data_IF_126767215983
#
_entry.id   IF_126767215983
#
_cell.length_a   1.000
_cell.length_b   1.000
_cell.length_c   1.000
_cell.angle_alpha   90.00
_cell.angle_beta   90.00
_cell.angle_gamma   90.00
#
_symmetry.space_group_name_H-M   'P 1'
#
loop_
_entity.id
_entity.type
_entity.pdbx_description
1 polymer ?
#
# COMPACT_ATOMS: atom_id res chain seq x y z
N UNK A 1 -18.68 32.12 25.15
CA UNK A 1 -19.70 31.51 26.32
C UNK A 1 -20.23 30.25 25.21
N UNK A 2 -19.88 28.71 26.05
CA UNK A 2 -20.80 27.59 25.35
C UNK A 2 -19.51 26.91 24.28
N UNK A 3 -18.70 26.44 24.66
CA UNK A 3 -18.30 25.24 23.47
C UNK A 3 -19.48 24.05 23.83
N UNK A 4 -20.22 23.47 22.41
CA UNK A 4 -20.56 22.82 22.41
C UNK A 4 -20.25 21.21 22.15
N UNK A 5 -20.15 20.35 23.41
CA UNK A 5 -18.75 19.67 23.59
C UNK A 5 -20.01 18.10 23.34
N UNK A 6 -20.82 18.37 22.69
CA UNK A 6 -22.22 17.73 23.06
C UNK A 6 -22.28 16.35 21.83
N UNK A 7 -21.31 16.58 20.61
CA UNK A 7 -21.95 15.42 19.21
C UNK A 7 -20.58 14.48 19.63
N UNK A 8 -19.90 13.89 20.03
CA UNK A 8 -19.19 12.98 20.06
C UNK A 8 -20.12 11.62 20.72
N UNK A 9 -21.33 11.50 19.83
CA UNK A 9 -22.04 10.50 19.93
C UNK A 9 -21.65 8.98 19.57
N UNK A 10 -21.05 8.76 20.29
CA UNK A 10 -20.30 6.87 19.60
C UNK A 10 -21.53 6.48 17.96
N UNK A 11 -20.85 6.86 16.90
CA UNK A 11 -21.61 6.01 16.14
C UNK A 11 -20.20 5.21 15.25
N UNK A 12 -20.15 4.29 16.01
CA UNK A 12 -19.14 2.76 15.93
C UNK A 12 -19.37 2.68 14.16
N UNK A 13 -18.78 3.77 13.49
CA UNK A 13 -18.24 3.13 12.08
C UNK A 13 -17.41 2.21 11.73
N UNK A 14 -17.28 1.10 10.48
CA UNK A 14 -15.85 0.08 10.99
C UNK A 14 -14.56 0.35 11.05
N UNK A 15 -14.58 1.81 10.67
CA UNK A 15 -13.47 2.42 11.24
C UNK A 15 -12.94 3.67 12.09
N UNK A 16 -12.48 3.12 13.17
CA UNK A 16 -11.91 4.50 14.15
C UNK A 16 -11.24 5.16 13.50
N UNK A 17 -11.55 6.50 12.84
CA UNK A 17 -11.12 7.57 12.48
C UNK A 17 -10.57 8.18 13.90
N UNK A 18 -9.38 7.71 14.23
CA UNK A 18 -8.46 8.30 15.94
C UNK A 18 -9.06 9.95 16.09
N UNK A 19 -10.01 10.42 16.77
CA UNK A 19 -9.74 11.57 16.86
C UNK A 19 -8.47 12.40 16.58
N UNK A 20 -7.42 11.87 17.59
CA UNK A 20 -6.15 12.56 16.95
C UNK A 20 -5.80 12.55 15.68
N UNK A 21 -6.11 11.79 14.82
CA UNK A 21 -5.45 11.42 13.34
C UNK A 21 -6.43 13.05 12.37
N UNK A 22 -7.69 12.91 12.56
CA UNK A 22 -8.30 14.41 12.52
C UNK A 22 -7.62 15.33 13.21
N UNK A 23 -7.45 15.55 14.52
CA UNK A 23 -7.03 16.95 14.93
C UNK A 23 -6.06 17.10 14.17
N UNK A 24 -4.78 16.11 13.86
CA UNK A 24 -3.44 16.67 13.20
C UNK A 24 -3.38 17.04 11.94
N UNK A 25 -4.47 16.19 10.64
CA UNK A 25 -4.63 16.20 9.55
C UNK A 25 -5.54 16.78 8.86
N UNK A 26 -6.51 16.87 9.68
CA UNK A 26 -8.02 18.00 8.59
C UNK A 26 -7.44 19.05 8.40
N UNK A 27 -7.95 19.54 7.43
CA UNK A 27 -7.96 20.68 6.53
C UNK A 27 -8.99 21.05 6.38
N UNK A 28 -9.32 22.60 6.42
CA UNK A 28 -10.29 23.52 5.70
C UNK A 28 -9.77 23.76 4.23
N UNK A 29 -10.05 23.17 3.49
CA UNK A 29 -9.58 23.64 2.05
C UNK A 29 -9.99 24.30 1.13
N UNK A 30 -12.11 24.49 1.59
CA UNK A 30 -12.87 25.22 0.90
C UNK A 30 -13.04 26.34 1.35
N UNK A 31 -12.20 26.93 2.52
CA UNK A 31 -12.71 28.15 3.48
C UNK A 31 -13.94 28.58 4.20
N UNK A 32 -14.68 27.48 4.56
CA UNK A 32 -15.68 27.87 4.56
C UNK A 32 -15.45 27.81 6.98
N UNK A 33 -14.13 27.36 7.06
CA UNK A 33 -14.17 27.74 8.61
C UNK A 33 -14.19 26.67 9.21
N UNK A 34 -14.61 25.37 8.50
CA UNK A 34 -15.02 23.81 9.08
C UNK A 34 -13.82 23.26 8.04
N UNK A 35 -13.22 22.00 9.09
CA UNK A 35 -12.49 20.99 8.75
C UNK A 35 -13.66 19.52 8.75
N UNK A 36 -14.15 19.80 7.64
CA UNK A 36 -15.60 18.86 7.12
C UNK A 36 -15.17 17.67 6.57
N UNK A 37 -14.83 16.46 6.67
CA UNK A 37 -13.77 15.56 5.95
C UNK A 37 -14.92 14.50 5.96
N UNK A 38 -16.80 14.95 6.19
CA UNK A 38 -17.77 14.12 6.23
C UNK A 38 -18.20 14.53 5.30
N UNK A 39 -19.17 15.54 5.02
CA UNK A 39 -19.77 16.12 4.06
C UNK A 39 -19.03 17.42 2.80
N UNK A 40 -17.35 17.50 3.16
CA UNK A 40 -16.89 18.10 2.27
C UNK A 40 -16.36 17.37 1.52
N UNK A 41 -15.92 16.67 0.37
CA UNK A 41 -15.09 16.25 -0.55
C UNK A 41 -13.76 16.99 -0.71
N UNK A 42 -13.94 17.97 -1.14
CA UNK A 42 -12.50 18.86 -1.25
C UNK A 42 -11.74 18.62 0.42
N UNK A 43 -12.64 19.11 1.38
CA UNK A 43 -11.81 18.98 2.90
C UNK A 43 -11.37 17.24 3.24
N UNK A 44 -12.08 16.35 2.53
CA UNK A 44 -11.70 14.95 2.71
C UNK A 44 -10.42 14.54 2.05
N UNK A 45 -10.17 15.16 0.55
CA UNK A 45 -9.43 14.91 -0.03
C UNK A 45 -7.94 15.86 0.43
N UNK A 46 -8.03 17.05 0.72
CA UNK A 46 -6.88 17.43 1.26
C UNK A 46 -6.38 16.96 2.58
N UNK A 47 -7.19 16.65 3.30
CA UNK A 47 -6.95 16.34 4.39
C UNK A 47 -6.75 14.71 4.68
N UNK A 48 -6.70 13.87 3.35
CA UNK A 48 -5.89 12.61 3.24
C UNK A 48 -4.44 12.79 2.08
N UNK A 49 -4.29 14.06 1.73
CA UNK A 49 -3.05 14.65 1.15
C UNK A 49 -2.42 14.78 1.89
N UNK A 50 -2.86 15.89 2.95
CA UNK A 50 -1.95 16.31 3.92
C UNK A 50 -1.81 14.80 5.34
N UNK A 51 -2.18 13.92 5.39
CA UNK A 51 -2.00 13.16 5.85
C UNK A 51 -0.83 12.27 5.09
N UNK A 52 -0.77 11.58 3.65
CA UNK A 52 0.18 11.40 3.09
C UNK A 52 1.28 11.99 3.15
N UNK A 53 1.51 13.52 3.09
CA UNK A 53 2.57 14.75 2.76
C UNK A 53 2.96 14.49 4.63
N UNK A 54 2.82 14.21 5.29
CA UNK A 54 3.16 14.28 6.60
C UNK A 54 3.81 12.87 6.76
N UNK A 55 2.88 11.92 6.76
CA UNK A 55 3.86 10.45 6.82
C UNK A 55 4.89 10.45 5.88
N UNK A 56 5.49 11.18 4.90
CA UNK A 56 6.58 11.36 4.66
C UNK A 56 6.41 10.91 2.72
N UNK A 57 5.42 11.40 2.19
CA UNK A 57 5.43 11.09 0.78
C UNK A 57 6.27 11.81 -0.27
N UNK A 58 6.72 11.10 -0.76
CA UNK A 58 7.69 11.89 -2.03
C UNK A 58 6.83 12.24 -2.87
N UNK A 59 6.67 13.12 -3.54
CA UNK A 59 6.03 14.14 -4.71
C UNK A 59 7.15 13.67 -5.66
N UNK A 60 6.58 13.14 -6.89
CA UNK A 60 7.54 12.52 -8.11
C UNK A 60 7.97 11.39 -8.46
N UNK A 61 7.55 10.58 -6.93
CA UNK A 61 8.17 9.14 -6.87
C UNK A 61 6.56 8.16 -6.94
N UNK A 62 6.73 6.85 -7.48
CA UNK A 62 5.63 6.03 -7.37
C UNK A 62 5.69 5.13 -6.38
N UNK A 63 4.45 4.00 -6.10
CA UNK A 63 4.38 3.49 -5.15
C UNK A 63 5.24 2.09 -5.18
N UNK A 64 5.32 1.72 -6.11
CA UNK A 64 6.45 0.77 -7.02
C UNK A 64 5.71 0.32 -8.47
N UNK A 65 5.81 -1.02 -9.00
CA UNK A 65 5.76 -1.57 -9.94
C UNK A 65 5.62 -3.16 -10.29
N UNK A 66 4.76 -3.44 -10.83
CA UNK A 66 4.49 -4.74 -10.86
C UNK A 66 5.73 -5.36 -11.91
N UNK A 67 6.38 -6.87 -11.77
CA UNK A 67 7.70 -7.36 -12.06
C UNK A 67 7.63 -8.65 -12.56
N UNK A 68 8.16 -9.17 -13.64
CA UNK A 68 8.52 -10.32 -14.14
C UNK A 68 9.35 -10.93 -13.43
N UNK A 69 9.19 -12.38 -12.54
CA UNK A 69 10.58 -12.84 -12.13
C UNK A 69 11.09 -13.93 -12.92
N UNK A 70 12.42 -13.91 -13.06
CA UNK A 70 13.10 -15.21 -14.04
C UNK A 70 13.05 -16.69 -13.40
N UNK A 71 12.22 -17.97 -14.30
CA UNK A 71 12.30 -18.74 -14.04
C UNK A 71 13.51 -19.30 -12.30
N UNK A 72 14.10 -18.77 -12.66
CA UNK A 72 15.38 -19.69 -11.71
C UNK A 72 15.51 -18.58 -10.33
N UNK A 73 14.22 -17.65 -9.87
CA UNK A 73 14.35 -17.02 -9.26
C UNK A 73 14.40 -17.84 -7.65
N UNK A 74 15.64 -16.69 -6.94
CA UNK A 74 15.43 -17.03 -5.57
C UNK A 74 14.78 -16.71 -4.70
N UNK A 75 13.77 -17.25 -4.31
CA UNK A 75 12.27 -16.93 -3.42
C UNK A 75 12.56 -15.82 -2.03
N UNK A 76 14.21 -16.51 -1.60
CA UNK A 76 14.12 -16.24 0.18
C UNK A 76 14.37 -14.72 -0.55
N UNK A 77 14.73 -13.70 -1.54
CA UNK A 77 15.25 -12.51 -1.69
C UNK A 77 13.84 -11.88 -1.39
N UNK A 78 12.54 -12.63 -1.84
CA UNK A 78 11.41 -11.88 -1.25
C UNK A 78 11.10 -11.24 0.07
N UNK A 79 10.99 -10.37 0.27
CA UNK A 79 11.41 -9.82 1.66
C UNK A 79 10.97 -8.46 1.50
N UNK A 80 9.62 -8.09 2.23
CA UNK A 80 8.84 -6.60 1.97
C UNK A 80 9.88 -5.52 2.94
N UNK A 81 11.08 -5.65 3.60
CA UNK A 81 11.65 -5.11 4.48
C UNK A 81 13.37 -5.14 3.97
N UNK A 82 13.64 -5.75 2.98
CA UNK A 82 15.19 -5.43 2.33
C UNK A 82 14.74 -4.73 1.04
N UNK A 83 15.22 -3.83 0.86
CA UNK A 83 15.27 -3.00 -0.03
C UNK A 83 16.71 -2.94 -0.52
N UNK A 84 16.59 -3.34 -2.22
CA UNK A 84 17.74 -3.23 -3.29
C UNK A 84 17.58 -2.41 -4.42
N UNK A 85 18.40 -1.70 -5.01
CA UNK A 85 18.38 -0.76 -6.07
C UNK A 85 17.76 -1.46 -7.46
N UNK A 86 16.85 -0.78 -8.12
CA UNK A 86 16.08 -1.26 -9.69
C UNK A 86 17.47 -1.65 -10.24
N UNK A 87 18.62 -1.39 -10.64
CA UNK A 87 19.89 -1.39 -10.92
C UNK A 87 19.90 -3.65 -10.37
N UNK A 88 20.33 -3.84 -8.84
CA UNK A 88 20.58 -4.94 -8.10
C UNK A 88 18.97 -5.81 -8.78
N UNK A 89 17.77 -5.32 -8.59
CA UNK A 89 16.88 -6.34 -9.12
C UNK A 89 17.17 -6.54 -10.56
N UNK A 90 17.45 -5.63 -11.50
CA UNK A 90 17.70 -5.85 -12.93
C UNK A 90 18.69 -6.99 -13.20
N UNK A 91 19.61 -6.92 -12.09
CA UNK A 91 20.86 -7.89 -12.48
C UNK A 91 20.66 -9.48 -12.16
N UNK A 92 19.36 -9.18 -11.04
CA UNK A 92 18.70 -10.38 -10.23
C UNK A 92 17.66 -11.12 -11.62
N UNK A 93 17.57 -10.32 -12.52
CA UNK A 93 16.85 -10.90 -13.48
C UNK A 93 15.44 -10.53 -13.44
N UNK A 94 15.10 -9.40 -12.88
CA UNK A 94 13.58 -8.86 -13.08
C UNK A 94 13.57 -7.97 -14.05
N UNK A 95 12.09 -7.97 -14.81
CA UNK A 95 11.80 -7.15 -15.73
C UNK A 95 10.52 -6.59 -15.55
N UNK A 96 10.21 -5.16 -15.27
CA UNK A 96 9.43 -4.35 -15.13
C UNK A 96 7.85 -5.29 -16.25
N UNK A 97 6.56 -5.92 -15.55
CA UNK A 97 5.63 -6.33 -16.29
C UNK A 97 5.08 -5.45 -17.62
N UNK A 98 5.20 -3.85 -17.42
CA UNK A 98 4.60 -2.90 -18.31
C UNK A 98 6.07 -1.80 -18.36
N UNK A 99 6.11 -1.39 -19.50
CA UNK A 99 7.22 -0.02 -19.68
C UNK A 99 8.43 -0.45 -19.52
N UNK A 100 9.39 0.51 -18.84
CA UNK A 100 11.15 -0.06 -17.90
C UNK A 100 11.04 0.47 -16.64
N UNK A 101 11.97 0.23 -16.36
CA UNK A 101 12.08 0.65 -14.90
C UNK A 101 12.74 2.14 -14.63
N UNK A 102 12.19 2.77 -13.43
CA UNK A 102 12.68 4.23 -13.24
C UNK A 102 14.05 4.47 -13.57
N UNK A 103 14.18 6.08 -14.11
CA UNK A 103 15.44 6.17 -15.02
C UNK A 103 16.42 6.41 -13.73
N UNK A 104 16.20 6.52 -12.41
CA UNK A 104 16.86 6.79 -11.27
C UNK A 104 17.36 5.15 -10.60
N UNK A 105 17.83 4.25 -11.20
CA UNK A 105 18.23 3.01 -11.08
C UNK A 105 18.71 2.63 -9.53
N UNK A 106 19.23 4.00 -8.76
CA UNK A 106 19.83 3.89 -7.75
C UNK A 106 18.51 3.49 -6.70
N UNK A 107 17.27 3.90 -6.82
CA UNK A 107 16.24 4.57 -6.25
C UNK A 107 15.87 2.96 -5.78
N UNK A 108 15.59 2.71 -4.29
CA UNK A 108 15.30 1.51 -4.09
C UNK A 108 13.83 0.91 -3.67
N UNK A 109 14.08 -0.51 -3.62
CA UNK A 109 12.42 -1.24 -4.03
C UNK A 109 12.51 -2.26 -3.03
N UNK A 110 11.27 -2.91 -2.24
CA UNK A 110 11.34 -4.13 -2.05
C UNK A 110 11.04 -5.16 -2.47
N UNK A 111 10.56 -6.70 -2.76
CA UNK A 111 10.18 -7.51 -3.25
C UNK A 111 9.38 -8.00 -2.42
N UNK A 112 7.86 -8.11 -3.08
CA UNK A 112 6.07 -8.75 -2.65
C UNK A 112 6.04 -9.65 -3.28
N UNK A 113 5.38 -10.47 -2.79
CA UNK A 113 4.88 -11.49 -3.78
C UNK A 113 3.47 -11.94 -2.63
N UNK A 114 2.60 -11.07 -2.79
CA UNK A 114 1.26 -10.93 -2.23
C UNK A 114 0.17 -12.44 -2.33
N UNK A 115 1.03 -13.40 -3.00
CA UNK A 115 0.16 -14.66 -2.98
C UNK A 115 1.03 -16.04 -3.43
N UNK A 116 2.18 -15.54 -3.05
CA UNK A 116 3.43 -16.34 -3.56
C UNK A 116 3.49 -16.34 -5.13
N UNK A 117 4.64 -17.46 -4.99
CA UNK A 117 5.46 -17.47 -6.64
C UNK A 117 4.28 -17.57 -7.80
N UNK A 118 2.71 -17.93 -7.74
CA UNK A 118 1.98 -18.02 -8.91
C UNK A 118 0.84 -16.90 -9.34
N UNK A 119 1.77 -15.88 -8.22
CA UNK A 119 0.83 -14.59 -8.46
C UNK A 119 1.31 -13.60 -9.06
N UNK A 120 0.60 -12.32 -9.36
CA UNK A 120 1.50 -10.80 -9.28
C UNK A 120 3.00 -10.64 -8.47
N UNK A 121 4.12 -10.19 -8.59
CA UNK A 121 5.08 -9.63 -8.03
C UNK A 121 5.20 -8.04 -8.05
N UNK A 122 5.28 -7.34 -6.82
CA UNK A 122 5.65 -6.66 -6.62
C UNK A 122 7.05 -5.74 -6.56
N UNK A 123 7.40 -4.93 -6.74
CA UNK A 123 8.76 -3.94 -6.15
C UNK A 123 8.13 -2.51 -5.37
N UNK A 124 8.06 -2.39 -4.31
CA UNK A 124 7.40 -1.77 -3.76
C UNK A 124 8.44 -0.54 -2.91
N UNK A 125 8.48 0.65 -3.80
CA UNK A 125 8.90 1.95 -3.10
C UNK A 125 8.07 2.63 -1.79
N UNK A 126 9.34 3.59 -1.60
CA UNK A 126 8.72 4.16 0.10
C UNK A 126 7.43 4.60 -0.20
N UNK A 127 6.66 5.32 -1.45
CA UNK A 127 5.17 5.62 -1.13
C UNK A 127 4.42 4.56 -1.17
N UNK A 128 4.70 3.63 -1.23
CA UNK A 128 3.79 2.28 -0.13
C UNK A 128 3.57 2.17 0.96
N UNK A 129 4.75 2.43 1.74
CA UNK A 129 4.78 2.11 3.30
C UNK A 129 3.92 3.54 3.82
N UNK A 130 4.06 4.68 2.84
CA UNK A 130 3.38 5.59 3.47
C UNK A 130 1.74 5.47 3.19
N UNK A 131 1.23 4.41 2.14
CA UNK A 131 -0.05 3.95 2.22
C UNK A 131 -0.31 2.94 2.96
N UNK A 132 0.31 2.39 3.47
CA UNK A 132 0.41 1.56 4.94
C UNK A 132 0.02 1.95 6.06
N UNK A 133 0.72 3.45 6.06
CA UNK A 133 0.71 4.23 7.60
C UNK A 133 -0.62 4.42 7.49
N UNK A 134 -1.17 4.67 6.29
CA UNK A 134 -2.98 5.16 6.26
C UNK A 134 -4.36 3.87 6.85
N UNK A 135 -3.47 2.63 6.18
CA UNK A 135 -4.51 1.39 6.67
C UNK A 135 -3.15 0.36 6.18
N UNK A 136 -2.92 -0.49 7.35
CA UNK A 136 -1.63 -1.32 7.52
C UNK A 136 -1.82 -2.59 6.88
N UNK A 137 -3.44 -3.03 5.92
CA UNK A 137 -3.66 -3.97 4.78
C UNK A 137 -3.32 -4.05 3.87
N UNK A 138 -2.22 -4.94 3.56
CA UNK A 138 -1.67 -4.74 2.11
C UNK A 138 -2.71 -5.33 0.82
N UNK A 139 -3.36 -5.53 1.34
CA UNK A 139 -4.50 -5.65 -0.18
C UNK A 139 -4.93 -4.17 -0.45
N UNK A 140 -5.48 -3.39 0.68
CA UNK A 140 -5.94 -2.35 0.87
C UNK A 140 -4.68 -1.02 0.19
N UNK A 141 -3.77 -1.31 0.52
CA UNK A 141 -2.19 -0.60 0.03
C UNK A 141 -2.02 -0.71 -1.39
N UNK A 142 -2.28 -1.78 -1.70
CA UNK A 142 -2.38 -2.24 -3.33
C UNK A 142 -3.44 -2.05 -4.37
N UNK A 143 -4.42 -1.90 -3.69
CA UNK A 143 -5.56 -1.93 -4.53
C UNK A 143 -5.79 -0.37 -4.63
N UNK A 144 -5.27 0.81 -3.17
CA UNK A 144 -5.51 2.00 -3.77
C UNK A 144 -4.28 2.34 -4.72
N UNK A 145 -2.96 1.79 -4.58
CA UNK A 145 -2.24 2.49 -5.30
C UNK A 145 -2.40 2.40 -6.45
N UNK A 146 -2.98 0.94 -6.98
CA UNK A 146 -3.05 0.38 -8.52
C UNK A 146 -4.06 1.12 -8.71
N UNK A 147 -5.44 1.76 -8.24
CA UNK A 147 -6.52 2.57 -8.20
C UNK A 147 -5.94 3.37 -8.88
N UNK A 148 -5.16 4.51 -8.07
CA UNK A 148 -4.43 5.92 -8.63
C UNK A 148 -3.69 5.76 -9.77
N UNK A 149 -3.21 4.22 -10.51
CA UNK A 149 -2.29 4.06 -11.48
C UNK A 149 -3.64 4.46 -12.97
N UNK A 150 -4.69 3.23 -12.44
CA UNK A 150 -5.78 2.99 -13.25
C UNK A 150 -6.58 4.67 -13.51
N UNK A 151 -6.64 5.18 -12.58
CA UNK A 151 -7.31 6.71 -12.91
C UNK A 151 -6.42 7.99 -13.59
N UNK A 152 -4.95 7.36 -13.90
CA UNK A 152 -4.16 7.95 -14.54
C UNK A 152 -4.16 7.48 -15.96
N UNK A 153 -4.62 6.25 -16.11
CA UNK A 153 -4.63 5.57 -17.25
C UNK A 153 -3.79 4.54 -17.64
N UNK A 154 -2.97 3.75 -16.48
CA UNK A 154 -1.92 2.86 -16.82
C UNK A 154 -2.64 1.44 -17.21
N UNK A 155 -2.37 0.38 -17.41
CA UNK A 155 -2.78 -0.79 -18.01
C UNK A 155 -3.08 -1.45 -16.59
N UNK A 156 -3.82 -2.40 -16.48
CA UNK A 156 -4.17 -3.55 -15.13
C UNK A 156 -2.80 -4.37 -15.16
N UNK A 157 -3.07 -5.17 -14.20
CA UNK A 157 -1.62 -6.60 -14.08
C UNK A 157 -1.76 -7.28 -14.96
N UNK A 158 -0.39 -7.62 -15.52
CA UNK A 158 -0.07 -8.44 -16.42
C UNK A 158 -0.15 -9.77 -16.13
N UNK A 159 0.28 -10.40 -14.70
CA UNK A 159 -0.77 -11.78 -14.14
C UNK A 159 -1.87 -11.58 -13.60
N UNK A 160 -2.36 -12.86 -13.83
CA UNK A 160 -3.69 -13.11 -13.11
C UNK A 160 -3.01 -13.44 -11.67
N UNK A 161 -4.26 -13.34 -10.40
CA UNK A 161 -3.83 -13.83 -9.49
C UNK A 161 -4.60 -14.97 -9.13
N UNK A 162 -3.80 -15.97 -8.49
CA UNK A 162 -4.84 -17.39 -7.71
C UNK A 162 -5.95 -17.06 -7.40
N UNK A 163 -6.62 -17.59 -8.26
CA UNK A 163 -8.25 -17.88 -7.67
C UNK A 163 -8.89 -19.19 -7.07
N UNK A 164 -7.86 -20.61 -7.30
CA UNK A 164 -8.04 -21.82 -7.25
C UNK A 164 -7.34 -22.27 -5.74
N UNK A 165 -6.36 -21.09 -5.35
CA UNK A 165 -5.79 -21.96 -4.02
C UNK A 165 -7.01 -21.23 -2.89
N UNK A 166 -7.48 -22.74 -2.23
CA UNK A 166 -8.01 -22.76 -1.32
C UNK A 166 -7.54 -22.11 0.05
N UNK A 167 -8.46 -21.28 0.66
CA UNK A 167 -7.91 -20.94 2.53
C UNK A 167 -7.46 -22.12 3.20
N UNK A 168 -6.49 -22.34 3.93
CA UNK A 168 -6.21 -23.16 4.90
C UNK A 168 -7.37 -22.58 5.91
N UNK A 169 -7.78 -24.53 6.69
CA UNK A 169 -8.34 -24.16 7.69
C UNK A 169 -7.61 -23.67 9.08
N UNK A 170 -8.23 -23.73 10.06
CA UNK A 170 -7.47 -23.01 11.17
C UNK A 170 -6.85 -24.15 11.50
N UNK A 171 -7.18 -25.61 11.52
CA UNK A 171 -5.76 -26.42 12.22
C UNK A 171 -4.98 -26.81 11.13
N UNK A 172 -5.22 -26.35 9.89
CA UNK A 172 -4.23 -26.67 8.87
C UNK A 172 -2.84 -25.97 9.06
N UNK A 173 -3.16 -24.30 9.41
CA UNK A 173 -2.62 -23.16 9.98
C UNK A 173 -2.00 -23.67 11.02
N UNK A 174 -2.53 -24.15 11.91
CA UNK A 174 -1.88 -24.56 13.30
C UNK A 174 -0.96 -25.71 12.55
N UNK A 175 -0.95 -26.89 12.08
CA UNK A 175 -0.22 -27.77 11.78
C UNK A 175 0.95 -27.15 11.17
N UNK A 176 0.82 -26.51 10.24
CA UNK A 176 1.92 -25.56 9.28
C UNK A 176 2.79 -24.78 10.37
N UNK A 177 2.36 -24.07 10.93
CA UNK A 177 3.07 -23.23 12.10
C UNK A 177 3.60 -24.25 12.61
N UNK A 178 3.27 -25.44 13.49
CA UNK A 178 3.93 -25.97 14.14
C UNK A 178 5.49 -26.76 13.74
N UNK A 179 5.01 -27.62 12.31
CA UNK A 179 6.18 -27.97 11.55
C UNK A 179 7.13 -26.87 10.78
N UNK A 180 6.73 -25.91 10.82
CA UNK A 180 7.75 -24.52 10.51
C UNK A 180 8.42 -24.65 11.56
N UNK A 181 7.56 -24.34 12.59
CA UNK A 181 8.58 -23.91 14.48
C UNK A 181 9.70 -25.23 15.09
N UNK A 182 10.11 -26.22 13.90
CA UNK A 182 10.58 -27.40 14.48
C UNK A 182 11.81 -27.35 13.60
N UNK A 183 11.99 -26.93 12.46
CA UNK A 183 12.83 -26.35 11.53
C UNK A 183 13.77 -25.43 12.31
#
# INVERSE_FOLDING_TARGET
>A
RGADAGLLGRRHGPYPVHADRFLRHAVDFDGDGRRDIWHSVPDALASTANFLKQSGWRAGEGWGLEVLLPETFDYRLADETTERSFAEWQRLGLKPANGSFPERAERRAALLLPTGAKGPAFLLEPNFRVILRYNTALAYALTVAHLSDRLRGAPGFTRDWPREDRMLTTEERTDLQTRLAAL
#
